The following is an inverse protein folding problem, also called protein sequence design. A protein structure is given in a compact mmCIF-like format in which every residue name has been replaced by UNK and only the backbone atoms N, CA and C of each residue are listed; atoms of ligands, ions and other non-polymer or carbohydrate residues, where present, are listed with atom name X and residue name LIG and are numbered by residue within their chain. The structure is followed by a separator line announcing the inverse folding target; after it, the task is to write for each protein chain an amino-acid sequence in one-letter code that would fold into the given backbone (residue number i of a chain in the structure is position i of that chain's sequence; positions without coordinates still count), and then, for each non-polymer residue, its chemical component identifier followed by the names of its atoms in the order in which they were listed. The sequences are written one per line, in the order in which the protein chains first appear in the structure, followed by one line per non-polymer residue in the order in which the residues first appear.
data_IF_661080973564
#
_entry.id   IF_661080973564
#
_cell.length_a   1.000
_cell.length_b   1.000
_cell.length_c   1.000
_cell.angle_alpha   90.00
_cell.angle_beta   90.00
_cell.angle_gamma   90.00
#
_symmetry.space_group_name_H-M   'P 1'
#
loop_
_entity.id
_entity.type
_entity.pdbx_description
1 polymer ?
#
# COMPACT_ATOMS: atom_id res chain seq x y z
N UNK A 1 33.22 1.59 12.60
CA UNK A 1 32.76 0.42 12.18
C UNK A 1 31.44 0.59 10.71
N UNK A 2 31.81 0.92 9.99
CA UNK A 2 31.37 1.25 8.68
C UNK A 2 30.09 0.87 7.97
N UNK A 3 29.02 1.81 8.04
CA UNK A 3 28.09 1.19 7.57
C UNK A 3 28.06 1.63 5.67
N UNK A 4 28.14 0.04 4.93
CA UNK A 4 27.92 0.60 3.69
C UNK A 4 26.50 1.08 3.15
N UNK A 5 26.15 2.42 2.76
CA UNK A 5 24.69 2.89 2.33
C UNK A 5 24.77 2.57 0.17
N UNK A 6 24.40 1.50 0.05
CA UNK A 6 23.91 1.27 -1.48
C UNK A 6 23.09 2.45 -1.76
N UNK A 7 23.51 3.75 -1.52
CA UNK A 7 22.87 5.01 -2.39
C UNK A 7 23.14 4.35 -4.08
N UNK A 8 21.83 4.00 -4.77
CA UNK A 8 21.92 4.02 -6.10
C UNK A 8 21.63 4.78 -6.85
N UNK A 9 23.02 5.58 -6.86
CA UNK A 9 22.57 7.06 -7.63
C UNK A 9 22.19 6.58 -9.00
N UNK A 10 20.52 6.76 -9.17
CA UNK A 10 20.29 6.85 -10.50
C UNK A 10 20.00 8.02 -11.19
N UNK A 11 21.11 8.33 -11.74
CA UNK A 11 21.26 9.80 -12.69
C UNK A 11 20.05 10.02 -13.49
N UNK A 12 19.66 10.91 -13.39
CA UNK A 12 18.45 11.53 -13.44
C UNK A 12 18.41 11.78 -15.02
N UNK A 13 18.09 10.91 -16.48
CA UNK A 13 17.88 11.11 -17.67
C UNK A 13 16.20 11.29 -18.13
N UNK A 14 16.10 12.26 -17.73
CA UNK A 14 14.25 12.97 -18.29
C UNK A 14 13.68 14.17 -17.16
N UNK A 15 13.42 15.20 -17.31
CA UNK A 15 13.12 16.47 -16.81
C UNK A 15 12.26 16.11 -15.24
N UNK A 16 12.78 16.78 -14.50
CA UNK A 16 12.73 16.60 -13.29
C UNK A 16 11.22 16.61 -12.83
N UNK A 17 10.96 15.75 -11.41
CA UNK A 17 9.66 16.08 -10.79
C UNK A 17 8.94 14.46 -10.72
N UNK A 18 9.44 13.52 -10.54
CA UNK A 18 8.88 11.73 -11.14
C UNK A 18 8.79 10.90 -10.14
N UNK A 19 9.37 11.06 -8.74
CA UNK A 19 9.90 10.25 -7.85
C UNK A 19 8.62 10.09 -6.52
N UNK A 20 7.62 11.48 -6.87
CA UNK A 20 6.35 12.01 -6.08
C UNK A 20 5.37 12.13 -6.15
N UNK A 21 4.76 11.54 -7.44
CA UNK A 21 3.61 12.14 -8.69
C UNK A 21 2.70 11.55 -8.15
N UNK A 22 2.60 11.01 -6.82
CA UNK A 22 0.69 10.71 -6.33
C UNK A 22 0.40 9.27 -6.84
N UNK A 23 1.76 8.84 -7.64
CA UNK A 23 0.57 7.45 -8.45
C UNK A 23 0.39 7.88 -10.03
N UNK A 24 0.53 8.62 -10.51
CA UNK A 24 0.35 9.18 -12.01
C UNK A 24 1.12 8.30 -13.09
N UNK A 25 2.20 8.33 -12.94
CA UNK A 25 2.96 7.26 -13.71
C UNK A 25 2.95 5.60 -13.31
N UNK A 26 2.46 5.23 -12.08
CA UNK A 26 1.96 4.05 -11.76
C UNK A 26 0.88 3.93 -12.42
N UNK A 27 -0.25 4.49 -12.40
CA UNK A 27 -1.48 4.43 -13.49
C UNK A 27 -1.49 4.36 -14.57
N UNK A 28 -1.04 5.20 -15.26
CA UNK A 28 -0.40 5.32 -16.72
C UNK A 28 0.34 3.82 -16.91
N UNK A 29 0.67 3.39 -15.94
CA UNK A 29 1.76 2.37 -16.66
C UNK A 29 0.99 0.92 -16.10
N UNK A 30 -0.58 1.42 -15.33
CA UNK A 30 -1.18 0.04 -15.02
C UNK A 30 -0.14 -0.75 -13.73
N UNK A 31 0.13 -0.30 -13.17
CA UNK A 31 1.52 -1.01 -12.12
C UNK A 31 1.19 -0.55 -10.45
N UNK A 32 0.74 -2.05 -10.12
CA UNK A 32 0.22 -1.68 -8.75
C UNK A 32 1.13 -2.67 -7.87
N UNK A 33 0.78 -2.39 -6.57
CA UNK A 33 1.88 -2.40 -5.39
C UNK A 33 0.91 -2.83 -4.50
N UNK A 34 1.17 -4.35 -3.54
CA UNK A 34 0.42 -4.63 -2.36
C UNK A 34 1.73 -5.49 -1.28
N UNK A 35 1.46 -4.74 -0.29
CA UNK A 35 2.30 -4.77 0.71
C UNK A 35 1.34 -5.58 1.92
N UNK A 36 2.05 -6.91 1.65
CA UNK A 36 0.93 -8.00 2.92
C UNK A 36 1.76 -8.38 4.05
N UNK A 37 1.40 -7.44 5.45
CA UNK A 37 1.94 -8.27 6.50
C UNK A 37 0.64 -8.35 7.68
N UNK A 38 1.16 -9.42 8.97
CA UNK A 38 0.18 -9.39 9.55
C UNK A 38 -0.04 -8.25 10.67
N UNK A 39 0.94 -6.84 10.81
CA UNK A 39 0.96 -6.40 11.62
C UNK A 39 0.35 -4.94 10.34
N UNK A 40 -0.76 -5.00 9.07
CA UNK A 40 -1.39 -4.10 9.24
C UNK A 40 -2.43 -4.03 9.44
N UNK A 41 -2.44 -2.62 10.25
CA UNK A 41 -3.97 -2.40 10.75
C UNK A 41 -4.01 -3.47 12.26
N UNK A 42 -3.01 -4.03 12.41
CA UNK A 42 -2.69 -5.03 13.51
C UNK A 42 -1.73 -4.42 14.17
N UNK A 43 -1.34 -4.08 15.92
CA UNK A 43 -0.58 -3.05 15.98
C UNK A 43 0.08 -4.59 17.58
N UNK A 44 0.77 -5.65 16.93
CA UNK A 44 1.49 -6.60 17.37
C UNK A 44 2.68 -5.84 17.80
N UNK A 45 3.74 -5.62 17.01
CA UNK A 45 5.11 -5.58 17.26
C UNK A 45 5.80 -4.09 16.53
N UNK A 46 7.04 -4.17 16.37
CA UNK A 46 7.85 -3.52 15.47
C UNK A 46 7.63 -3.07 14.17
N UNK A 47 7.06 -4.40 13.39
CA UNK A 47 6.50 -4.38 12.00
C UNK A 47 5.28 -3.36 11.70
N UNK A 48 4.58 -2.87 12.88
CA UNK A 48 3.50 -2.21 12.37
C UNK A 48 4.00 -0.86 12.20
N UNK A 49 4.87 -0.19 13.27
CA UNK A 49 5.84 0.75 12.50
C UNK A 49 6.45 1.03 12.16
N UNK A 50 7.61 0.29 11.25
CA UNK A 50 7.77 0.04 9.96
C UNK A 50 7.26 0.07 8.72
N UNK A 51 5.65 -0.35 8.80
CA UNK A 51 4.41 -0.24 7.96
C UNK A 51 3.89 1.11 8.09
N UNK A 52 3.76 1.61 9.04
CA UNK A 52 2.67 2.58 9.47
C UNK A 52 3.69 4.11 8.90
N UNK A 53 5.29 4.04 9.28
CA UNK A 53 6.05 5.18 8.59
C UNK A 53 6.28 5.21 7.48
N UNK A 54 6.50 4.05 6.95
CA UNK A 54 6.48 4.04 5.39
C UNK A 54 5.10 4.45 4.61
N UNK A 55 4.06 3.75 5.07
CA UNK A 55 3.27 3.95 4.25
C UNK A 55 2.72 5.67 3.84
N UNK A 56 3.17 6.78 4.70
CA UNK A 56 2.76 7.57 4.10
C UNK A 56 4.11 8.16 2.77
N UNK A 57 4.70 7.98 3.05
CA UNK A 57 5.99 8.21 1.55
C UNK A 57 5.79 7.25 0.59
N UNK A 58 4.97 5.82 0.84
CA UNK A 58 5.25 5.06 -0.22
C UNK A 58 3.53 5.77 -0.80
N UNK A 59 2.37 6.04 -0.26
CA UNK A 59 1.28 6.55 -0.41
C UNK A 59 1.80 8.25 -1.85
N UNK A 60 3.04 8.83 -1.11
CA UNK A 60 2.92 10.24 -1.73
C UNK A 60 3.50 9.45 -3.67
N UNK A 61 4.75 8.42 -3.46
CA UNK A 61 4.67 7.71 -4.57
C UNK A 61 3.74 7.34 -5.34
N UNK A 62 3.10 6.48 -4.75
CA UNK A 62 2.55 5.62 -5.65
C UNK A 62 0.99 5.72 -5.55
N UNK A 63 -0.02 6.73 -4.60
CA UNK A 63 -1.42 6.83 -4.71
C UNK A 63 -1.97 5.53 -4.44
N UNK A 64 -2.95 5.84 -5.02
CA UNK A 64 -3.93 4.51 -5.35
C UNK A 64 -3.46 3.34 -5.76
N UNK A 65 -2.58 3.21 -6.51
CA UNK A 65 -1.49 2.38 -7.03
C UNK A 65 -1.02 1.43 -5.75
N UNK A 66 -1.22 1.70 -4.35
CA UNK A 66 -0.80 0.92 -3.61
C UNK A 66 -1.69 0.56 -2.21
N UNK A 67 -1.58 -0.93 -2.33
CA UNK A 67 -2.81 -0.93 -1.34
C UNK A 67 -1.75 -2.31 -0.13
N UNK A 68 -2.45 -1.98 1.32
CA UNK A 68 -2.07 -2.23 2.18
C UNK A 68 -2.97 -3.54 2.49
N UNK A 69 -2.56 -5.09 2.59
CA UNK A 69 -2.98 -6.07 2.52
C UNK A 69 -2.64 -6.38 4.34
N UNK A 70 -3.64 -6.90 5.23
CA UNK A 70 -3.61 -7.40 6.66
C UNK A 70 -4.79 -8.61 6.89
N UNK A 71 -4.39 -8.94 8.31
CA UNK A 71 -5.63 -10.04 8.90
C UNK A 71 -6.74 -9.02 9.53
N UNK A 72 -7.94 -9.06 9.48
CA UNK A 72 -9.30 -8.50 9.91
C UNK A 72 -9.25 -8.37 11.18
N UNK A 73 -8.97 -6.92 12.25
CA UNK A 73 -9.65 -7.21 13.11
C UNK A 73 -10.25 -5.71 13.61
N UNK A 74 -11.43 -6.62 13.93
CA UNK A 74 -12.60 -5.65 14.29
C UNK A 74 -12.31 -4.60 15.23
N UNK A 75 -11.33 -4.29 15.83
CA UNK A 75 -11.41 -3.47 17.33
C UNK A 75 -10.15 -2.76 16.51
N UNK A 76 -8.97 -2.72 15.84
CA UNK A 76 -8.26 -1.67 15.24
C UNK A 76 -9.02 -0.77 14.10
N UNK A 77 -9.69 -2.09 12.99
CA UNK A 77 -10.24 -1.64 11.90
C UNK A 77 -11.18 -0.30 13.04
N UNK A 78 -12.15 -0.69 13.31
CA UNK A 78 -13.07 0.48 13.75
C UNK A 78 -11.94 1.79 14.05
N UNK A 79 -11.30 2.02 14.52
CA UNK A 79 -10.69 2.88 14.69
C UNK A 79 -9.36 3.65 14.58
N UNK A 80 -8.77 2.64 13.23
CA UNK A 80 -7.77 2.95 12.45
C UNK A 80 -8.48 3.28 11.26
N UNK A 81 -9.59 2.91 10.60
CA UNK A 81 -9.59 2.69 9.65
C UNK A 81 -10.86 3.54 8.88
N UNK A 82 -10.96 3.58 7.70
CA UNK A 82 -12.16 4.43 7.37
C UNK A 82 -12.49 3.06 6.31
N UNK A 83 -14.13 2.52 6.71
CA UNK A 83 -14.53 1.45 5.47
C UNK A 83 -15.03 2.26 4.31
N UNK A 84 -14.46 2.11 3.39
CA UNK A 84 -15.27 2.59 2.04
C UNK A 84 -15.43 1.62 1.09
N UNK A 85 -15.88 1.72 0.31
CA UNK A 85 -16.31 0.64 -0.81
C UNK A 85 -15.34 0.88 -2.15
N UNK A 86 -14.52 -0.04 -2.90
CA UNK A 86 -13.59 0.44 -3.73
C UNK A 86 -13.56 1.03 -4.74
N UNK A 87 -13.24 1.66 -4.84
CA UNK A 87 -13.45 2.72 -6.17
C UNK A 87 -12.98 2.15 -7.74
N UNK A 88 -11.93 1.46 -7.44
CA UNK A 88 -11.20 0.96 -8.67
C UNK A 88 -12.16 -0.91 -9.11
N UNK A 89 -12.57 -0.60 -10.40
CA UNK A 89 -13.82 -1.56 -10.63
C UNK A 89 -12.99 -3.25 -10.34
N UNK A 90 -11.76 -3.36 -11.10
CA UNK A 90 -11.11 -4.77 -10.34
C UNK A 90 -11.25 -5.05 -9.12
N UNK A 91 -10.90 -4.43 -7.99
CA UNK A 91 -11.17 -4.26 -6.52
C UNK A 91 -12.34 -5.20 -6.56
N UNK A 92 -13.15 -4.75 -6.91
CA UNK A 92 -15.33 -4.83 -6.73
C UNK A 92 -15.39 -6.27 -7.38
N UNK A 93 -14.56 -6.71 -8.51
CA UNK A 93 -14.53 -7.76 -9.35
C UNK A 93 -13.98 -8.74 -8.52
N UNK A 94 -12.84 -8.42 -7.82
CA UNK A 94 -11.56 -9.27 -7.18
C UNK A 94 -12.42 -10.03 -5.59
N UNK A 95 -13.16 -8.64 -4.94
CA UNK A 95 -13.71 -9.16 -3.64
C UNK A 95 -15.14 -9.37 -3.86
N UNK A 96 -15.97 -9.13 -4.87
CA UNK A 96 -17.20 -10.45 -4.94
C UNK A 96 -16.82 -11.49 -5.26
N UNK A 97 -15.90 -11.66 -6.21
CA UNK A 97 -15.27 -13.46 -6.25
C UNK A 97 -15.10 -13.74 -5.10
N UNK A 98 -14.06 -13.47 -4.35
CA UNK A 98 -13.74 -13.82 -2.76
C UNK A 98 -15.03 -13.90 -2.27
N UNK A 99 -15.85 -12.82 -1.92
CA UNK A 99 -17.19 -12.97 -1.25
C UNK A 99 -17.98 -14.47 -1.76
N UNK A 100 -17.92 -14.48 -3.43
CA UNK A 100 -18.67 -15.94 -3.49
C UNK A 100 -18.19 -17.33 -3.61
N UNK A 101 -17.13 -17.00 -2.82
CA UNK A 101 -16.19 -18.21 -2.49
C UNK A 101 -16.37 -18.46 -0.95
N UNK A 102 -16.94 -17.69 -0.46
CA UNK A 102 -17.31 -17.52 1.43
C UNK A 102 -16.39 -16.79 2.00
N UNK A 103 -15.08 -16.16 1.54
CA UNK A 103 -14.39 -15.31 1.94
C UNK A 103 -14.64 -13.99 2.65
N UNK A 104 -14.47 -13.34 3.70
CA UNK A 104 -15.11 -12.13 3.74
C UNK A 104 -13.74 -11.60 3.86
N UNK A 105 -14.21 -10.07 3.22
CA UNK A 105 -13.39 -9.26 2.83
C UNK A 105 -14.20 -7.84 2.97
N UNK A 106 -13.53 -6.90 4.16
CA UNK A 106 -14.25 -5.67 4.16
C UNK A 106 -13.26 -4.48 3.95
#
# INVERSE_FOLDING_TARGET
MRRRLYQLDTMPSTGGQGYLDHGESAAIENKWVFEVAWEVVNKVGGIYTVIRTKAQVTSEELGDQYVLVGPYNEQYARTEVEIEEPTHHAFKGAIDTLKSFGIRVS
#
